data_IF_035201476433
#
_entry.id   IF_035201476433
#
_cell.length_a   1.000
_cell.length_b   1.000
_cell.length_c   1.000
_cell.angle_alpha   90.00
_cell.angle_beta   90.00
_cell.angle_gamma   90.00
#
_symmetry.space_group_name_H-M   'P 1'
#
loop_
_entity.id
_entity.type
_entity.pdbx_description
1 polymer ?
#
# COMPACT_ATOMS: atom_id res chain seq x y z
N UNK A 1 17.70 -10.34 -10.23
CA UNK A 1 16.37 -10.34 -9.70
C UNK A 1 15.59 -10.58 -10.46
N UNK A 2 14.07 -11.39 -10.04
CA UNK A 2 13.05 -11.66 -10.75
C UNK A 2 12.31 -10.59 -10.18
N UNK A 3 12.18 -9.50 -10.96
CA UNK A 3 11.11 -8.05 -10.90
C UNK A 3 9.67 -8.72 -11.03
N UNK A 4 9.24 -8.24 -9.69
CA UNK A 4 8.05 -8.47 -9.51
C UNK A 4 6.80 -7.56 -9.73
N UNK A 5 6.82 -6.27 -9.95
CA UNK A 5 6.28 -5.58 -10.63
C UNK A 5 6.84 -4.77 -11.63
N UNK A 6 6.49 -4.38 -12.90
CA UNK A 6 7.02 -3.83 -13.87
C UNK A 6 6.26 -2.43 -14.46
N UNK A 7 6.40 -1.19 -14.26
CA UNK A 7 5.77 -0.70 -14.91
C UNK A 7 6.92 0.69 -15.81
N UNK A 8 5.66 0.55 -16.88
CA UNK A 8 6.55 1.08 -18.02
C UNK A 8 6.38 2.45 -18.62
N UNK A 9 6.46 3.48 -18.91
CA UNK A 9 5.59 4.68 -19.36
C UNK A 9 4.49 4.77 -18.93
N UNK A 10 4.01 4.25 -18.24
CA UNK A 10 2.60 4.93 -17.65
C UNK A 10 2.11 6.21 -17.85
N UNK A 11 1.19 6.48 -18.45
CA UNK A 11 0.48 7.92 -18.18
C UNK A 11 -0.82 7.72 -18.56
N UNK A 12 -1.58 9.08 -18.08
CA UNK A 12 -2.76 8.72 -17.66
C UNK A 12 -3.45 10.23 -17.56
N UNK A 13 -4.12 10.64 -17.93
CA UNK A 13 -5.44 11.85 -18.47
C UNK A 13 -6.56 11.24 -17.59
N UNK A 14 -7.09 12.25 -17.00
CA UNK A 14 -8.85 12.16 -16.34
C UNK A 14 -10.03 12.38 -17.53
N UNK A 15 -10.93 11.87 -17.95
CA UNK A 15 -12.16 12.59 -18.75
C UNK A 15 -12.08 13.74 -18.97
N UNK A 16 -11.72 14.60 -17.79
CA UNK A 16 -11.64 16.04 -18.08
C UNK A 16 -10.33 16.91 -18.83
N UNK A 17 -9.01 15.89 -19.15
CA UNK A 17 -8.19 16.58 -18.98
C UNK A 17 -6.89 16.76 -18.61
N UNK A 18 -7.74 16.24 -17.49
CA UNK A 18 -6.23 16.70 -16.19
C UNK A 18 -5.28 15.34 -16.32
N UNK A 19 -4.13 16.02 -16.38
CA UNK A 19 -3.37 14.74 -16.95
C UNK A 19 -2.38 14.23 -15.46
N UNK A 20 -2.73 13.12 -15.02
CA UNK A 20 -2.29 12.68 -13.67
C UNK A 20 -0.95 12.02 -13.22
N UNK A 21 -0.60 11.61 -14.76
CA UNK A 21 0.75 10.24 -14.59
C UNK A 21 1.32 10.86 -16.11
N UNK A 22 2.88 10.76 -16.09
CA UNK A 22 3.57 11.37 -17.14
C UNK A 22 4.96 10.38 -17.10
N UNK A 23 4.77 9.68 -18.01
CA UNK A 23 5.47 8.76 -18.66
C UNK A 23 6.34 7.64 -17.29
N UNK A 24 5.46 7.29 -15.85
CA UNK A 24 5.67 6.69 -14.98
C UNK A 24 6.98 5.29 -15.23
N UNK A 25 7.64 5.37 -14.71
CA UNK A 25 8.42 3.62 -15.13
C UNK A 25 9.21 3.66 -13.89
N UNK A 26 9.03 2.59 -13.01
CA UNK A 26 9.48 1.69 -11.98
C UNK A 26 9.59 -0.20 -11.85
N UNK A 27 10.22 -0.26 -11.37
CA UNK A 27 10.40 -1.68 -10.84
C UNK A 27 10.31 -2.20 -9.14
N UNK A 28 9.42 -3.04 -9.25
CA UNK A 28 9.39 -3.76 -7.85
C UNK A 28 10.27 -5.06 -7.77
N UNK A 29 11.09 -5.76 -6.40
CA UNK A 29 11.98 -7.16 -6.80
C UNK A 29 10.86 -8.36 -5.89
N UNK A 30 10.67 -8.80 -5.81
CA UNK A 30 10.34 -9.75 -4.45
C UNK A 30 10.41 -9.67 -3.35
N UNK A 31 9.72 -9.68 -2.85
CA UNK A 31 9.75 -9.26 -0.78
C UNK A 31 10.46 -8.01 -0.61
N UNK A 32 10.84 -6.58 -2.05
CA UNK A 32 10.93 -5.43 -1.65
C UNK A 32 9.85 -4.44 -0.82
N UNK A 33 10.32 -3.60 0.11
CA UNK A 33 9.36 -3.00 0.42
C UNK A 33 9.57 -1.19 -0.45
N UNK A 34 8.91 -0.80 -1.35
CA UNK A 34 9.07 0.57 -1.94
C UNK A 34 7.67 2.05 -1.41
N UNK A 35 8.43 3.08 -0.70
CA UNK A 35 7.81 3.96 -0.77
C UNK A 35 7.36 4.55 -2.01
N UNK A 36 6.30 5.28 -1.83
CA UNK A 36 5.89 6.31 -3.20
C UNK A 36 5.38 7.58 -2.03
N UNK A 37 6.50 8.71 -2.36
CA UNK A 37 6.18 9.95 -1.55
C UNK A 37 5.66 10.73 -2.33
N UNK A 38 5.57 12.04 -2.21
CA UNK A 38 4.95 13.03 -3.04
C UNK A 38 3.87 14.33 -2.29
N UNK A 39 3.60 15.20 -2.57
CA UNK A 39 2.97 16.10 -1.81
C UNK A 39 1.13 15.52 -2.55
N UNK A 40 0.75 16.06 -1.99
CA UNK A 40 -1.54 16.13 -2.84
C UNK A 40 -1.31 16.18 -3.67
N UNK A 41 -2.08 15.55 -4.64
CA UNK A 41 -2.43 15.92 -6.12
C UNK A 41 -1.24 15.57 -7.15
N UNK A 42 0.16 14.55 -6.39
CA UNK A 42 1.11 14.28 -6.97
C UNK A 42 0.86 13.21 -8.35
N UNK A 43 -0.41 12.27 -7.99
CA UNK A 43 -0.58 11.16 -8.76
C UNK A 43 -0.92 9.89 -8.39
N UNK A 44 -0.31 10.07 -6.57
CA UNK A 44 -0.46 8.81 -6.00
C UNK A 44 -1.26 7.51 -6.20
N UNK A 45 -2.64 8.38 -5.57
CA UNK A 45 -3.69 7.71 -5.55
C UNK A 45 -4.26 7.25 -7.03
N UNK A 46 -3.72 8.10 -7.94
CA UNK A 46 -4.09 7.61 -9.29
C UNK A 46 -3.04 6.02 -9.35
N UNK A 47 -1.94 6.25 -9.44
CA UNK A 47 -1.14 5.00 -10.13
C UNK A 47 -1.40 4.17 -9.00
N UNK A 48 -1.77 4.16 -7.64
CA UNK A 48 -2.44 2.87 -6.83
C UNK A 48 -3.53 2.07 -7.50
N UNK A 49 -4.37 3.19 -8.04
CA UNK A 49 -5.93 2.65 -8.55
C UNK A 49 -5.48 1.61 -10.21
N UNK A 50 -4.08 2.21 -11.33
CA UNK A 50 -3.62 1.46 -11.59
C UNK A 50 -3.27 -0.14 -11.69
N UNK A 51 -2.20 0.01 -10.39
CA UNK A 51 -1.48 -1.10 -10.14
C UNK A 51 -2.60 -2.14 -9.79
N UNK A 52 -3.80 -1.87 -9.17
CA UNK A 52 -5.06 -3.10 -9.37
C UNK A 52 -5.91 -3.02 -10.74
N UNK A 53 -5.74 -2.44 -11.24
CA UNK A 53 -5.89 -2.14 -12.72
C UNK A 53 -7.96 -2.04 -12.18
N UNK A 54 -8.25 -0.84 -11.24
CA UNK A 54 -9.51 0.23 -10.58
C UNK A 54 -9.42 1.02 -12.11
N UNK A 55 -8.44 1.61 -12.40
CA UNK A 55 -8.28 2.82 -13.47
C UNK A 55 -7.39 2.20 -14.58
N UNK A 56 -7.89 2.88 -15.76
CA UNK A 56 -6.98 2.56 -17.00
C UNK A 56 -7.44 1.73 -18.00
N UNK A 57 -7.07 1.85 -18.97
CA UNK A 57 -7.65 0.60 -20.13
C UNK A 57 -6.61 -0.30 -20.22
N UNK A 58 -6.51 -1.50 -19.39
CA UNK A 58 -5.78 -2.35 -19.07
C UNK A 58 -4.55 -2.96 -20.08
N UNK A 59 -3.70 -1.40 -19.37
CA UNK A 59 -2.55 -1.51 -20.44
C UNK A 59 -1.33 -2.19 -20.32
N UNK A 60 -0.32 -2.41 -21.16
CA UNK A 60 0.91 -3.24 -21.50
C UNK A 60 2.21 -2.31 -20.59
N UNK A 61 1.70 -1.57 -20.37
CA UNK A 61 2.79 -0.11 -19.24
C UNK A 61 2.83 -1.53 -18.20
N UNK A 62 1.33 -2.38 -17.43
CA UNK A 62 2.11 -2.80 -16.31
C UNK A 62 2.21 -4.22 -16.39
N UNK A 63 2.99 -4.70 -16.15
CA UNK A 63 3.12 -6.20 -15.67
C UNK A 63 3.74 -6.84 -13.97
N UNK A 64 2.44 -7.71 -13.60
CA UNK A 64 2.85 -7.96 -12.45
C UNK A 64 2.76 -9.39 -12.37
N UNK A 65 4.13 -10.01 -11.61
CA UNK A 65 4.44 -11.45 -11.56
C UNK A 65 4.24 -11.77 -13.64
N UNK A 66 3.95 -12.90 -13.66
CA UNK A 66 3.77 -13.34 -15.00
C UNK A 66 2.27 -13.09 -15.70
N UNK A 67 1.43 -11.47 -15.16
CA UNK A 67 0.24 -11.28 -15.53
C UNK A 67 0.56 -9.84 -16.65
N UNK A 68 0.24 -9.88 -17.65
CA UNK A 68 -0.11 -8.45 -18.23
C UNK A 68 -1.56 -8.43 -18.12
N UNK A 69 -1.62 -7.05 -17.62
CA UNK A 69 -3.23 -6.05 -17.43
C UNK A 69 -4.03 -6.64 -18.72
N UNK A 70 -5.02 -7.13 -18.87
CA UNK A 70 -6.03 -7.81 -19.62
C UNK A 70 -6.90 -7.81 -18.90
N UNK A 71 -8.41 -8.33 -19.75
CA UNK A 71 -9.78 -8.36 -19.27
C UNK A 71 -9.51 -10.13 -18.36
N UNK A 72 -8.94 -10.77 -19.21
CA UNK A 72 -8.83 -12.09 -19.13
C UNK A 72 -8.23 -12.06 -17.29
N UNK A 73 -7.01 -11.64 -16.95
CA UNK A 73 -6.10 -11.69 -15.97
C UNK A 73 -6.34 -10.83 -15.20
N UNK A 74 -7.55 -10.08 -15.01
CA UNK A 74 -7.51 -8.57 -14.18
C UNK A 74 -8.23 -9.31 -12.69
N UNK A 75 -9.01 -10.41 -12.92
CA UNK A 75 -9.06 -11.06 -11.40
C UNK A 75 -7.89 -11.93 -10.79
N UNK A 76 -6.87 -12.14 -11.93
CA UNK A 76 -5.41 -12.56 -11.02
C UNK A 76 -4.71 -11.83 -10.73
N UNK A 77 -4.87 -10.40 -11.03
CA UNK A 77 -4.17 -9.18 -10.84
C UNK A 77 -4.51 -8.84 -9.63
N UNK A 78 -5.84 -9.09 -9.11
CA UNK A 78 -6.54 -8.27 -7.75
C UNK A 78 -6.18 -9.10 -6.86
N UNK A 79 -6.24 -10.46 -7.07
CA UNK A 79 -6.01 -11.57 -6.52
C UNK A 79 -4.66 -11.15 -6.06
N UNK A 80 -3.38 -11.43 -6.70
CA UNK A 80 -2.01 -10.54 -6.60
C UNK A 80 -1.58 -9.36 -5.69
N UNK A 81 -2.58 -8.37 -5.82
CA UNK A 81 -2.11 -6.88 -5.60
C UNK A 81 -3.17 -6.47 -5.11
N UNK A 82 -3.14 -6.76 -3.71
CA UNK A 82 -3.88 -5.94 -2.77
C UNK A 82 -3.82 -4.51 -2.40
N UNK A 83 -5.24 -4.08 -2.52
CA UNK A 83 -5.25 -2.46 -1.86
C UNK A 83 -5.70 -2.20 -0.73
N UNK A 84 -4.94 -1.86 0.29
CA UNK A 84 -5.52 -0.75 1.43
C UNK A 84 -5.79 0.27 1.09
N UNK A 85 -7.44 0.92 1.56
CA UNK A 85 -7.67 2.24 0.97
C UNK A 85 -7.23 2.92 2.04
N UNK A 86 -7.28 4.56 2.25
CA UNK A 86 -7.03 5.40 3.07
C UNK A 86 -7.46 5.35 3.83
N UNK A 87 -8.92 5.48 3.93
CA UNK A 87 -10.12 5.50 4.59
C UNK A 87 -10.40 4.30 5.41
N UNK A 88 -9.96 3.10 6.51
CA UNK A 88 -11.00 2.12 6.63
C UNK A 88 -12.44 2.00 6.44
N UNK A 89 -13.08 2.99 7.24
CA UNK A 89 -14.63 2.54 6.52
C UNK A 89 -15.15 3.05 5.34
N UNK A 90 -14.07 2.88 3.83
CA UNK A 90 -14.29 2.73 2.70
C UNK A 90 -14.36 1.28 2.49
N UNK A 91 -13.77 0.73 3.56
CA UNK A 91 -13.46 -0.82 3.32
C UNK A 91 -14.05 -2.03 3.88
N UNK A 92 -14.64 -1.50 5.45
CA UNK A 92 -15.36 -2.34 6.31
C UNK A 92 -16.86 -1.81 6.67
N UNK A 93 -17.54 -3.28 5.98
CA UNK A 93 -18.97 -2.79 5.57
C UNK A 93 -19.61 -4.41 6.12
N UNK A 94 -19.55 -5.10 6.39
CA UNK A 94 -20.14 -6.28 6.83
C UNK A 94 -20.51 -6.41 8.79
N UNK A 95 -21.24 -6.70 9.14
CA UNK A 95 -22.10 -6.78 10.46
C UNK A 95 -20.33 -6.77 11.42
N UNK A 96 -19.80 -8.13 11.45
CA UNK A 96 -18.39 -7.98 12.21
C UNK A 96 -17.07 -8.55 11.33
N UNK A 97 -16.17 -8.19 12.47
CA UNK A 97 -14.41 -8.60 11.71
C UNK A 97 -14.58 -9.47 10.95
N UNK A 98 -15.08 -10.67 11.57
CA UNK A 98 -14.89 -11.78 10.69
C UNK A 98 -15.33 -12.09 9.52
N UNK A 99 -16.82 -11.84 8.89
CA UNK A 99 -17.06 -11.41 7.90
C UNK A 99 -16.34 -10.49 6.77
N UNK A 100 -15.95 -9.55 7.60
CA UNK A 100 -15.24 -8.61 6.49
C UNK A 100 -13.98 -9.26 6.51
N UNK A 101 -13.07 -9.94 6.55
CA UNK A 101 -11.64 -10.36 6.48
C UNK A 101 -12.07 -11.65 5.93
N UNK A 102 -13.43 -12.36 6.07
CA UNK A 102 -13.78 -13.44 5.15
C UNK A 102 -13.96 -13.62 3.70
N UNK A 103 -14.60 -11.85 3.08
CA UNK A 103 -15.38 -11.28 2.10
C UNK A 103 -14.16 -11.69 0.97
N UNK A 104 -12.98 -11.43 0.86
CA UNK A 104 -12.43 -11.29 0.23
C UNK A 104 -11.82 -12.67 -0.61
N UNK A 105 -10.93 -13.36 0.26
CA UNK A 105 -10.92 -15.13 0.42
C UNK A 105 -12.83 -15.68 -0.50
N UNK A 106 -14.12 -15.36 0.30
CA UNK A 106 -15.02 -15.89 -0.60
C UNK A 106 -15.10 -15.47 -1.57
N UNK A 107 -15.00 -14.46 -2.43
CA UNK A 107 -14.90 -13.59 -3.80
C UNK A 107 -13.66 -14.19 -4.30
N UNK A 108 -12.97 -14.93 -3.72
CA UNK A 108 -11.64 -15.81 -4.65
C UNK A 108 -12.14 -17.28 -5.02
N UNK A 109 -13.68 -17.60 -4.37
CA UNK A 109 -14.11 -18.93 -4.58
C UNK A 109 -13.25 -19.92 -3.57
N UNK A 110 -13.09 -19.37 -2.41
CA UNK A 110 -12.84 -19.94 -1.38
C UNK A 110 -14.10 -20.76 -0.57
N UNK A 111 -14.42 -22.22 -0.18
CA UNK A 111 -15.34 -22.29 0.20
C UNK A 111 -15.00 -21.89 2.33
N UNK A 112 -16.25 -21.81 2.56
CA UNK A 112 -16.61 -20.78 4.12
C UNK A 112 -15.55 -21.65 5.47
N UNK A 113 -15.13 -22.98 5.03
CA UNK A 113 -14.17 -23.03 5.91
C UNK A 113 -12.79 -23.08 5.94
N UNK A 114 -12.39 -22.81 4.47
CA UNK A 114 -11.46 -22.24 4.22
C UNK A 114 -11.34 -20.91 4.37
N UNK A 115 -12.18 -19.65 4.18
CA UNK A 115 -11.96 -18.45 4.20
C UNK A 115 -12.03 -18.24 5.68
N UNK A 116 -12.71 -18.73 6.55
CA UNK A 116 -12.67 -18.73 8.05
C UNK A 116 -11.36 -18.82 8.49
N UNK A 117 -10.71 -19.85 8.69
CA UNK A 117 -9.24 -20.71 8.15
C UNK A 117 -7.67 -19.31 8.11
N UNK A 118 -8.39 -18.87 6.92
CA UNK A 118 -6.91 -17.32 6.08
C UNK A 118 -8.04 -16.27 6.63
N UNK A 119 -8.98 -16.01 7.41
CA UNK A 119 -9.28 -14.52 8.03
C UNK A 119 -8.69 -14.98 9.56
N UNK A 120 -9.00 -15.74 9.89
CA UNK A 120 -8.31 -16.25 11.49
C UNK A 120 -6.68 -15.88 11.20
N UNK A 121 -6.01 -16.18 10.27
CA UNK A 121 -4.66 -16.36 10.26
C UNK A 121 -4.27 -14.99 9.84
N UNK A 122 -5.01 -14.35 8.78
CA UNK A 122 -4.52 -13.09 9.08
C UNK A 122 -5.43 -11.68 10.11
N UNK A 123 -5.90 -12.49 10.60
CA UNK A 123 -6.50 -11.47 12.12
C UNK A 123 -5.26 -11.16 13.39
N UNK A 124 -4.64 -12.66 12.96
CA UNK A 124 -3.65 -12.90 14.18
C UNK A 124 -2.12 -12.33 13.77
N UNK A 125 -2.06 -12.17 12.90
CA UNK A 125 -1.01 -11.19 11.83
C UNK A 125 -1.06 -9.98 12.46
N UNK A 126 -2.36 -9.20 12.30
CA UNK A 126 -2.18 -8.16 12.68
C UNK A 126 -3.15 -7.19 14.33
N UNK A 127 -2.86 -8.50 15.15
CA UNK A 127 -3.14 -8.76 16.19
C UNK A 127 -4.84 -8.71 16.83
N UNK A 128 -5.39 -8.90 16.16
CA UNK A 128 -6.93 -8.96 15.84
C UNK A 128 -8.22 -9.98 16.22
N UNK A 129 -7.27 -11.21 16.92
CA UNK A 129 -7.50 -12.45 17.00
C UNK A 129 -8.64 -12.35 18.27
N UNK A 130 -8.45 -11.01 19.04
CA UNK A 130 -9.61 -10.87 20.18
C UNK A 130 -11.52 -10.06 19.98
N UNK A 131 -11.20 -10.14 18.27
CA UNK A 131 -11.79 -8.95 18.14
C UNK A 131 -13.07 -9.45 17.14
N UNK A 132 -13.15 -10.88 16.11
CA UNK A 132 -14.06 -12.19 15.77
C UNK A 132 -15.17 -11.32 15.42
N UNK A 133 -16.22 -11.14 16.55
CA UNK A 133 -17.45 -11.13 16.59
C UNK A 133 -18.15 -9.57 16.88
N UNK A 134 -16.99 -8.76 17.18
CA UNK A 134 -17.24 -7.44 16.82
C UNK A 134 -17.62 -6.66 15.76
N UNK A 135 -18.69 -5.47 15.62
CA UNK A 135 -19.01 -4.76 14.61
C UNK A 135 -17.77 -4.12 14.02
N UNK A 136 -17.51 -3.80 13.12
CA UNK A 136 -16.26 -2.58 12.57
C UNK A 136 -16.35 -1.13 13.34
N UNK A 137 -17.66 -0.91 13.22
CA UNK A 137 -18.11 0.32 14.18
C UNK A 137 -17.52 0.77 15.39
N UNK A 138 -17.62 -0.44 16.02
CA UNK A 138 -17.02 -0.32 17.14
C UNK A 138 -15.64 0.21 18.00
N UNK A 139 -14.75 -0.45 16.93
CA UNK A 139 -13.40 -0.28 17.19
C UNK A 139 -12.97 1.50 16.78
N UNK A 140 -11.85 1.14 17.35
CA UNK A 140 -10.42 2.33 17.17
C UNK A 140 -10.17 2.83 15.80
N UNK A 141 -9.53 3.22 15.36
CA UNK A 141 -9.91 4.31 14.22
C UNK A 141 -8.48 2.92 14.18
N UNK A 142 -7.21 2.84 14.61
CA UNK A 142 -6.35 2.03 14.68
C UNK A 142 -6.72 0.66 14.25
N UNK A 143 -7.68 0.15 15.39
CA UNK A 143 -8.17 -1.03 15.00
C UNK A 143 -8.74 -1.27 13.81
N UNK A 144 -9.77 -0.84 12.99
CA UNK A 144 -10.50 -0.66 11.61
C UNK A 144 -9.03 -0.37 10.85
N UNK A 145 -7.67 0.32 11.11
CA UNK A 145 -6.84 0.07 10.41
C UNK A 145 -6.17 -1.26 9.70
N UNK A 146 -6.30 -2.08 11.06
CA UNK A 146 -5.58 -3.31 11.37
C UNK A 146 -6.44 -4.26 10.50
N UNK A 147 -7.41 -4.01 10.87
CA UNK A 147 -8.79 -4.66 10.70
C UNK A 147 -8.75 -5.11 9.03
N UNK A 148 -8.76 -3.49 8.66
CA UNK A 148 -8.69 -3.17 6.75
C UNK A 148 -7.27 -4.10 6.64
N UNK A 149 -6.17 -3.97 7.09
CA UNK A 149 -4.93 -4.68 6.55
C UNK A 149 -5.46 -6.00 6.30
N UNK A 150 -5.56 -7.11 7.43
CA UNK A 150 -6.47 -8.47 7.48
C UNK A 150 -6.90 -8.59 6.46
N UNK A 151 -8.39 -8.16 6.06
CA UNK A 151 -9.04 -8.34 4.96
C UNK A 151 -8.58 -8.59 3.74
N UNK A 152 -7.55 -7.68 3.43
CA UNK A 152 -6.88 -7.64 2.27
C UNK A 152 -5.91 -8.85 2.64
N UNK A 153 -5.24 -9.06 3.51
CA UNK A 153 -4.30 -10.20 3.74
C UNK A 153 -4.91 -11.55 3.79
N UNK A 154 -5.92 -11.78 4.08
CA UNK A 154 -6.82 -13.09 3.75
C UNK A 154 -6.70 -13.89 2.90
N UNK A 155 -6.38 -12.97 1.85
CA UNK A 155 -6.54 -13.29 0.31
C UNK A 155 -5.37 -13.55 -0.31
N UNK A 156 -4.40 -13.69 0.81
CA UNK A 156 -2.61 -14.09 0.23
C UNK A 156 -2.03 -13.46 -0.52
N UNK A 157 -2.22 -11.68 -0.69
CA UNK A 157 -2.09 -10.86 -1.77
C UNK A 157 -0.34 -11.08 -2.08
N UNK A 158 0.34 -11.36 -3.16
CA UNK A 158 2.05 -11.33 -3.22
C UNK A 158 2.38 -9.87 -3.15
N UNK A 159 1.52 -8.61 -3.99
CA UNK A 159 1.72 -7.77 -3.51
C UNK A 159 1.04 -6.60 -2.20
N UNK A 160 1.10 -5.74 -1.17
CA UNK A 160 0.27 -5.15 -0.26
C UNK A 160 0.83 -3.62 -0.75
N UNK A 161 -0.47 -3.14 -1.40
CA UNK A 161 -0.02 -1.81 -1.27
C UNK A 161 -1.15 -1.03 -0.61
N UNK A 162 -0.68 0.11 0.20
CA UNK A 162 -0.67 0.31 1.36
C UNK A 162 -1.23 2.27 1.19
N UNK A 163 -2.43 2.68 1.16
CA UNK A 163 -2.61 4.09 0.70
C UNK A 163 -2.94 4.53 1.47
N UNK A 164 -1.81 5.59 2.77
CA UNK A 164 -1.46 6.70 3.87
C UNK A 164 -1.76 5.87 4.75
N UNK A 165 -1.58 4.61 5.26
CA UNK A 165 -1.63 3.65 6.22
C UNK A 165 -1.31 4.09 8.12
N UNK A 166 -0.56 5.54 7.64
CA UNK A 166 -0.35 5.82 8.96
C UNK A 166 -1.60 6.98 9.37
N UNK A 167 -2.61 7.93 8.41
CA UNK A 167 -3.10 8.34 8.93
C UNK A 167 -3.94 8.83 10.17
N UNK A 168 -4.16 9.64 10.87
CA UNK A 168 -5.51 9.86 11.54
C UNK A 168 -4.49 8.56 12.84
N UNK A 169 -3.74 8.39 12.88
CA UNK A 169 -3.14 7.24 13.96
C UNK A 169 -3.12 7.82 15.15
N UNK A 170 -2.96 7.58 16.16
CA UNK A 170 -1.99 8.37 17.49
C UNK A 170 -0.81 7.79 17.14
N UNK A 171 0.44 8.39 18.30
CA UNK A 171 1.82 7.39 18.44
C UNK A 171 1.45 6.09 18.59
N UNK A 172 0.94 5.15 19.74
CA UNK A 172 1.14 4.43 19.78
C UNK A 172 0.48 3.30 18.68
N UNK A 173 -0.42 3.58 18.37
CA UNK A 173 -0.97 3.30 16.95
C UNK A 173 -0.45 2.66 15.80
N UNK A 174 0.39 3.97 15.94
CA UNK A 174 1.09 3.80 14.51
C UNK A 174 2.46 3.20 14.63
N UNK A 175 2.94 3.47 16.01
CA UNK A 175 4.06 2.55 16.33
C UNK A 175 4.28 0.88 16.27
N UNK A 176 2.77 0.49 16.48
CA UNK A 176 2.40 -0.88 16.37
C UNK A 176 1.97 -1.16 14.56
N UNK A 177 1.54 -0.25 13.85
CA UNK A 177 1.82 -0.47 12.67
C UNK A 177 2.62 -0.64 12.13
N UNK A 178 3.83 0.09 12.34
CA UNK A 178 5.31 -0.11 11.64
C UNK A 178 5.62 -1.21 12.01
N UNK A 179 5.64 -2.10 12.83
CA UNK A 179 5.89 -3.30 13.93
C UNK A 179 4.92 -4.24 12.90
N UNK A 180 3.49 -4.52 12.54
CA UNK A 180 2.87 -5.31 11.60
C UNK A 180 3.61 -5.46 10.48
N UNK A 181 4.14 -4.35 9.70
CA UNK A 181 3.89 -4.17 8.68
C UNK A 181 5.70 -4.34 8.62
N UNK A 182 6.38 -4.32 9.31
CA UNK A 182 7.96 -4.93 9.29
C UNK A 182 7.83 -6.72 9.14
N UNK A 183 7.20 -6.85 10.09
CA UNK A 183 6.93 -8.43 9.95
C UNK A 183 6.26 -9.43 8.99
N UNK A 184 5.70 -8.40 8.18
CA UNK A 184 4.99 -9.32 6.83
C UNK A 184 5.41 -9.27 5.82
N UNK A 185 6.03 -10.38 5.55
CA UNK A 185 6.40 -11.39 4.15
C UNK A 185 6.55 -11.08 3.00
N UNK A 186 5.34 -10.47 2.63
CA UNK A 186 5.10 -9.64 1.53
C UNK A 186 5.80 -8.68 1.04
N UNK A 187 5.37 -8.12 -0.64
CA UNK A 187 5.96 -7.29 -1.01
C UNK A 187 5.42 -6.06 -0.62
N UNK A 188 5.72 -4.58 -0.72
CA UNK A 188 5.26 -3.99 -0.21
C UNK A 188 5.08 -2.54 -0.82
N UNK A 189 4.35 -1.80 -1.45
CA UNK A 189 4.61 -0.46 -1.82
C UNK A 189 3.47 0.50 -0.66
N UNK A 190 3.93 1.06 -0.27
CA UNK A 190 3.70 2.19 0.53
C UNK A 190 3.44 3.44 0.25
N UNK A 191 2.20 4.06 0.03
CA UNK A 191 2.15 5.52 -0.24
C UNK A 191 2.05 6.12 0.77
N UNK A 192 2.89 7.18 1.26
CA UNK A 192 2.30 8.34 2.24
C UNK A 192 3.62 9.45 2.67
N UNK A 193 2.64 10.88 3.34
CA UNK A 193 3.47 11.69 3.33
C UNK A 193 4.03 11.65 4.35
N UNK A 194 4.15 10.41 5.22
CA UNK A 194 4.70 10.38 6.60
C UNK A 194 6.01 9.71 6.24
N UNK A 195 7.11 10.75 6.02
CA UNK A 195 8.60 10.68 5.84
C UNK A 195 9.04 9.68 7.01
N UNK A 196 9.15 9.58 8.01
CA UNK A 196 9.36 8.91 9.36
C UNK A 196 8.89 7.35 9.07
N UNK A 197 7.70 7.22 8.89
CA UNK A 197 6.99 5.72 8.61
C UNK A 197 7.92 5.33 7.21
N UNK A 198 7.98 5.90 6.30
CA UNK A 198 8.70 5.19 5.37
C UNK A 198 9.87 5.03 5.38
N UNK A 199 11.07 5.99 6.11
CA UNK A 199 12.52 5.36 6.30
C UNK A 199 12.50 4.16 7.36
N UNK A 200 11.27 3.84 7.85
CA UNK A 200 11.33 2.56 9.25
C UNK A 200 10.74 1.60 8.16
N UNK A 201 10.18 1.58 7.04
CA UNK A 201 9.86 0.82 6.54
C UNK A 201 9.89 0.42 4.85
N UNK A 202 10.64 1.22 4.31
CA UNK A 202 11.13 0.92 3.31
C UNK A 202 12.64 1.67 2.90
N UNK A 203 13.68 0.80 2.68
CA UNK A 203 14.41 0.84 1.95
C UNK A 203 14.99 2.12 0.77
N UNK A 204 14.13 2.21 0.20
CA UNK A 204 13.90 2.46 -1.47
C UNK A 204 12.32 3.07 -1.45
N UNK A 205 12.44 4.50 -1.98
CA UNK A 205 11.50 5.25 -2.30
C UNK A 205 11.47 5.49 -3.50
N UNK A 206 10.70 6.03 -4.04
CA UNK A 206 10.25 7.01 -5.74
C UNK A 206 9.56 8.12 -5.05
N UNK A 207 9.96 9.47 -5.71
CA UNK A 207 9.11 10.90 -5.26
C UNK A 207 8.18 11.13 -6.53
N UNK A 208 7.20 11.39 -6.44
CA UNK A 208 6.17 11.69 -7.00
C UNK A 208 5.96 13.24 -7.23
N UNK A 209 6.37 14.04 -8.30
CA UNK A 209 5.64 15.23 -8.34
C UNK A 209 5.22 15.34 -9.63
N UNK A 210 3.68 16.34 -9.25
CA UNK A 210 3.20 16.72 -10.63
C UNK A 210 2.99 15.69 -11.87
N UNK A 211 2.68 14.62 -11.29
CA UNK A 211 2.51 13.72 -12.28
C UNK A 211 4.19 12.75 -12.92
N UNK A 212 5.14 12.92 -12.16
CA UNK A 212 6.36 12.60 -13.14
C UNK A 212 7.13 11.60 -11.60
N UNK A 213 7.59 10.75 -11.91
CA UNK A 213 9.15 10.23 -10.62
C UNK A 213 10.40 11.52 -10.47
N UNK A 214 10.56 12.47 -9.70
CA UNK A 214 11.60 13.02 -9.95
C UNK A 214 12.91 12.40 -9.07
N UNK A 215 12.71 11.12 -8.54
CA UNK A 215 13.92 10.56 -8.13
C UNK A 215 13.35 9.20 -7.32
N UNK A 216 14.30 8.51 -7.81
CA UNK A 216 14.19 6.94 -6.81
C UNK A 216 15.78 6.71 -6.83
N UNK A 217 16.08 6.51 -5.69
CA UNK A 217 16.90 5.98 -4.52
C UNK A 217 16.69 5.36 -3.05
N UNK A 218 17.93 4.88 -2.71
CA UNK A 218 17.36 5.15 -1.08
C UNK A 218 17.07 5.90 0.14
N UNK A 219 15.90 5.58 0.00
CA UNK A 219 15.21 5.88 1.23
C UNK A 219 16.11 7.38 2.29
N UNK A 220 16.75 7.00 2.72
CA UNK A 220 17.47 7.77 3.62
C UNK A 220 18.01 8.86 2.70
N UNK A 221 18.84 8.47 1.67
CA UNK A 221 19.41 9.54 0.74
C UNK A 221 18.35 10.61 0.43
N UNK A 222 17.62 10.12 -0.26
CA UNK A 222 16.07 11.22 -0.29
C UNK A 222 15.84 12.09 0.55
N UNK A 223 15.61 11.60 2.16
CA UNK A 223 14.92 12.43 3.08
C UNK A 223 16.79 13.31 3.70
N UNK A 224 17.76 13.32 3.61
CA UNK A 224 18.93 14.25 4.11
C UNK A 224 19.27 14.94 2.58
N UNK A 225 18.83 15.09 1.40
CA UNK A 225 18.91 15.84 0.50
C UNK A 225 17.24 17.38 0.76
N UNK A 226 18.03 18.02 1.34
CA UNK A 226 17.15 19.48 2.08
C UNK A 226 16.35 19.81 0.93
N UNK A 227 17.82 20.09 0.34
CA UNK A 227 16.93 21.20 -0.99
C UNK A 227 16.11 20.22 -2.13
N UNK A 228 16.45 19.01 -2.46
CA UNK A 228 15.90 18.24 -3.11
C UNK A 228 14.27 18.30 -2.37
N UNK A 229 14.15 17.71 -0.87
CA UNK A 229 13.26 18.02 -0.77
C UNK A 229 12.19 19.40 -0.37
N UNK A 230 12.56 19.90 -0.25
CA UNK A 230 12.08 21.51 -0.51
C UNK A 230 11.34 21.68 -2.18
N UNK A 231 12.36 21.71 -2.69
CA UNK A 231 11.70 21.57 -4.24
C UNK A 231 10.60 20.69 -4.76
N UNK A 232 10.59 19.40 -3.88
CA UNK A 232 9.47 18.50 -4.34
C UNK A 232 8.82 18.94 -3.18
N UNK A 233 8.47 19.95 -2.07
CA UNK A 233 7.22 19.89 -1.15
C UNK A 233 7.48 19.11 -0.02
N UNK A 234 8.33 18.23 0.08
CA UNK A 234 8.56 17.52 1.06
C UNK A 234 9.01 17.87 2.50
N UNK A 235 8.86 17.93 3.97
CA UNK A 235 9.46 18.20 4.69
C UNK A 235 9.07 17.21 5.78
N UNK A 236 10.24 17.09 6.53
CA UNK A 236 10.59 16.08 7.73
C UNK A 236 9.47 17.05 9.49
N UNK A 237 9.40 16.04 9.98
CA UNK A 237 8.56 16.61 11.36
C UNK A 237 9.85 17.62 11.86
N UNK A 238 9.46 18.66 12.57
CA UNK A 238 10.18 19.68 13.37
C UNK A 238 11.08 18.85 14.29
N UNK A 239 12.26 19.26 14.02
CA UNK A 239 13.12 18.34 15.44
C UNK A 239 13.37 16.86 15.26
N UNK A 240 12.80 16.18 13.78
CA UNK A 240 13.84 15.00 13.43
C UNK A 240 14.79 14.72 13.19
N UNK A 241 15.51 13.58 13.65
CA UNK A 241 17.10 13.35 13.57
C UNK A 241 17.48 11.87 13.05
N UNK A 242 18.23 11.72 12.26
CA UNK A 242 18.62 10.44 11.48
C UNK A 242 19.10 9.70 12.99
N UNK A 243 19.56 10.01 14.16
CA UNK A 243 20.36 9.24 15.18
C UNK A 243 19.55 7.94 15.76
N UNK A 244 18.46 7.62 14.79
CA UNK A 244 17.81 6.52 15.50
C UNK A 244 18.18 5.41 14.55
N UNK A 245 18.52 5.56 13.31
CA UNK A 245 18.80 4.46 12.12
C UNK A 245 20.75 4.07 12.51
N UNK A 246 20.51 2.61 13.30
CA UNK A 246 21.82 2.76 13.30
C UNK A 246 23.03 2.21 12.23
N UNK A 247 23.68 3.14 12.06
CA UNK A 247 25.16 2.62 11.61
C UNK A 247 25.44 1.55 11.26
N UNK A 248 25.15 0.36 10.31
CA UNK A 248 25.80 -1.17 10.38
C UNK A 248 26.86 -0.83 9.21
#
# INVERSE_FOLDING_TARGET
>A
MTKYLEVNNLSYSYPDGHEALRNISFDLDKKESLAILGPNGAGKTTLILHLNGILGNLDKEIRVSNFEYTDENIADIRKTVGVVFQDPDDQLFMPTVIEDVMFGPKNFGYNEAESEELALDALKQVNMSDFLDRPPHHLSYGQKRKVAIASVLASKPKLLVLDEPGSNLDPSSRRDLIEILNNLEVSKILVTHDLPMALEICKRSIVLNDGEITRDDNTLNILKDEIFMKNNRLELPYGFAFHHLGEE
#
